data_IF_118404742444
#
_entry.id   IF_118404742444
#
_cell.length_a   1.000
_cell.length_b   1.000
_cell.length_c   1.000
_cell.angle_alpha   90.00
_cell.angle_beta   90.00
_cell.angle_gamma   90.00
#
_symmetry.space_group_name_H-M   'P 1'
#
loop_
_entity.id
_entity.type
_entity.pdbx_description
1 polymer ?
#
# COMPACT_ATOMS: atom_id res chain seq x y z
N UNK A 1 -57.86 -10.83 -17.35
CA UNK A 1 -56.45 -10.21 -16.81
C UNK A 1 -56.75 -8.57 -16.18
N UNK A 2 -57.00 -8.35 -15.58
CA UNK A 2 -57.15 -6.77 -14.85
C UNK A 2 -56.06 -5.92 -15.20
N UNK A 3 -56.27 -4.88 -15.79
CA UNK A 3 -54.97 -3.53 -15.63
C UNK A 3 -54.11 -3.47 -14.66
N UNK A 4 -54.45 -4.18 -13.37
CA UNK A 4 -53.55 -3.91 -11.92
C UNK A 4 -52.40 -4.79 -11.88
N UNK A 5 -53.07 -6.19 -12.66
CA UNK A 5 -52.19 -7.37 -12.41
C UNK A 5 -51.28 -6.88 -13.78
N UNK A 6 -51.49 -6.66 -14.34
CA UNK A 6 -50.53 -6.27 -15.73
C UNK A 6 -49.33 -5.22 -15.39
N UNK A 7 -49.60 -3.76 -14.24
CA UNK A 7 -49.00 -3.37 -13.99
C UNK A 7 -47.78 -3.81 -12.96
N UNK A 8 -48.50 -4.74 -11.77
CA UNK A 8 -47.73 -5.38 -10.93
C UNK A 8 -46.56 -6.22 -11.33
N UNK A 9 -47.20 -6.91 -12.71
CA UNK A 9 -46.21 -7.78 -13.39
C UNK A 9 -45.00 -6.88 -13.97
N UNK A 10 -45.39 -6.06 -14.72
CA UNK A 10 -44.28 -4.78 -15.32
C UNK A 10 -43.37 -4.50 -13.95
N UNK A 11 -44.13 -3.55 -12.97
CA UNK A 11 -42.78 -3.23 -12.18
C UNK A 11 -42.10 -4.32 -11.31
N UNK A 12 -42.72 -5.72 -11.12
CA UNK A 12 -41.90 -6.73 -10.82
C UNK A 12 -40.67 -7.16 -11.87
N UNK A 13 -41.52 -7.01 -13.33
CA UNK A 13 -40.22 -7.44 -13.83
C UNK A 13 -39.22 -6.03 -13.92
N UNK A 14 -39.20 -4.58 -13.83
CA UNK A 14 -38.27 -3.76 -13.90
C UNK A 14 -37.42 -4.24 -12.61
N UNK A 15 -38.12 -4.26 -11.88
CA UNK A 15 -37.11 -4.59 -10.29
C UNK A 15 -36.34 -5.76 -10.28
N UNK A 16 -36.91 -6.92 -11.22
CA UNK A 16 -35.91 -8.10 -11.61
C UNK A 16 -34.82 -7.28 -12.74
N UNK A 17 -35.03 -6.99 -13.59
CA UNK A 17 -34.04 -6.46 -14.42
C UNK A 17 -33.29 -5.17 -13.92
N UNK A 18 -33.72 -4.70 -12.85
CA UNK A 18 -32.89 -3.43 -11.88
C UNK A 18 -31.83 -4.65 -10.97
N UNK A 19 -32.46 -5.56 -10.53
CA UNK A 19 -30.88 -6.48 -9.43
C UNK A 19 -30.38 -7.13 -10.41
N UNK A 20 -30.58 -6.88 -11.65
CA UNK A 20 -29.28 -7.52 -12.76
C UNK A 20 -28.87 -6.61 -13.07
N UNK A 21 -28.21 -5.89 -12.13
CA UNK A 21 -27.02 -4.28 -12.06
C UNK A 21 -26.01 -5.65 -13.14
N UNK A 22 -25.94 -4.95 -14.53
CA UNK A 22 -25.26 -6.15 -15.60
C UNK A 22 -23.60 -5.97 -14.43
N UNK A 23 -23.14 -6.97 -14.58
CA UNK A 23 -22.33 -7.53 -13.79
C UNK A 23 -21.18 -6.89 -14.73
N UNK A 24 -20.09 -6.24 -13.52
CA UNK A 24 -19.24 -5.13 -14.83
C UNK A 24 -18.06 -6.40 -15.11
N UNK A 25 -18.15 -6.73 -16.41
CA UNK A 25 -17.21 -7.15 -17.30
C UNK A 25 -16.12 -6.87 -16.41
N UNK A 26 -15.27 -8.14 -16.44
CA UNK A 26 -13.75 -7.96 -15.96
C UNK A 26 -13.12 -7.70 -17.50
N UNK A 27 -12.07 -7.29 -16.53
CA UNK A 27 -11.00 -6.71 -17.71
C UNK A 27 -10.22 -7.87 -18.70
N UNK A 28 -10.15 -7.78 -19.90
CA UNK A 28 -9.70 -8.40 -20.81
C UNK A 28 -8.08 -8.43 -21.27
N UNK A 29 -7.20 -9.33 -20.41
CA UNK A 29 -5.83 -8.80 -20.96
C UNK A 29 -5.46 -8.71 -22.18
N UNK A 30 -4.36 -7.52 -22.43
CA UNK A 30 -3.70 -7.53 -23.67
C UNK A 30 -2.44 -9.27 -23.87
N UNK A 31 -2.16 -9.02 -24.89
CA UNK A 31 -1.22 -10.11 -25.17
C UNK A 31 0.50 -9.97 -23.95
N UNK A 32 0.56 -11.15 -23.55
CA UNK A 32 1.53 -11.08 -22.81
C UNK A 32 1.13 -10.12 -21.01
N UNK A 33 0.09 -9.67 -20.95
CA UNK A 33 -0.10 -8.81 -19.82
C UNK A 33 -1.15 -10.02 -18.83
N UNK A 34 -0.84 -9.70 -17.11
CA UNK A 34 -1.41 -10.32 -16.19
C UNK A 34 -2.51 -9.45 -15.93
N UNK A 35 -3.83 -9.44 -15.56
CA UNK A 35 -4.57 -8.73 -15.42
C UNK A 35 -5.37 -8.84 -14.18
N UNK A 36 -5.46 -8.96 -12.86
CA UNK A 36 -6.15 -8.91 -11.70
C UNK A 36 -7.26 -7.89 -11.72
N UNK A 37 -8.33 -8.61 -11.57
CA UNK A 37 -9.96 -7.93 -11.32
C UNK A 37 -10.37 -8.02 -10.40
N UNK A 38 -10.81 -7.20 -9.28
CA UNK A 38 -11.27 -7.54 -8.23
C UNK A 38 -12.07 -6.46 -7.81
N UNK A 39 -13.84 -7.45 -7.59
CA UNK A 39 -14.91 -6.71 -7.42
C UNK A 39 -15.42 -7.32 -5.87
N UNK A 40 -16.76 -6.16 -5.67
CA UNK A 40 -17.39 -6.86 -4.53
C UNK A 40 -17.84 -8.09 -4.32
N UNK A 41 -17.97 -8.63 -5.40
CA UNK A 41 -18.66 -10.42 -5.18
C UNK A 41 -17.57 -11.19 -5.55
N UNK A 42 -16.78 -11.47 -6.93
CA UNK A 42 -15.80 -12.32 -7.06
C UNK A 42 -14.26 -11.61 -7.21
N UNK A 43 -13.31 -11.87 -7.94
CA UNK A 43 -12.22 -11.64 -8.47
C UNK A 43 -11.51 -12.54 -9.24
N UNK A 44 -10.94 -12.21 -10.28
CA UNK A 44 -10.23 -12.70 -11.66
C UNK A 44 -9.15 -12.63 -11.83
N UNK A 45 -8.36 -13.47 -12.14
CA UNK A 45 -6.82 -13.63 -13.14
C UNK A 45 -7.41 -13.56 -14.50
N UNK A 46 -7.06 -12.73 -15.42
CA UNK A 46 -6.78 -12.67 -16.76
C UNK A 46 -8.35 -13.15 -17.26
N UNK A 47 -9.41 -12.48 -16.95
CA UNK A 47 -10.70 -12.37 -16.85
C UNK A 47 -11.55 -13.87 -16.75
N UNK A 48 -10.35 -14.86 -15.68
CA UNK A 48 -11.28 -16.04 -15.60
C UNK A 48 -11.36 -16.34 -14.17
N UNK A 49 -12.86 -16.18 -13.28
CA UNK A 49 -13.11 -15.73 -12.20
C UNK A 49 -12.20 -17.03 -11.43
N UNK A 50 -11.45 -16.76 -10.21
CA UNK A 50 -10.89 -17.70 -9.88
C UNK A 50 -11.43 -17.85 -8.16
N UNK A 51 -11.89 -16.67 -7.27
CA UNK A 51 -12.32 -17.28 -6.02
C UNK A 51 -13.59 -15.92 -5.95
N UNK A 52 -14.32 -15.87 -4.54
CA UNK A 52 -14.76 -14.82 -4.00
C UNK A 52 -14.15 -13.65 -3.05
N UNK A 53 -14.49 -12.49 -3.83
CA UNK A 53 -13.85 -11.34 -3.10
C UNK A 53 -14.24 -11.63 -1.22
N UNK A 54 -15.51 -12.02 -0.79
CA UNK A 54 -16.06 -11.70 0.82
C UNK A 54 -15.42 -12.98 1.46
N UNK A 55 -15.09 -14.16 1.02
CA UNK A 55 -14.78 -15.44 1.40
C UNK A 55 -13.03 -15.92 1.28
N UNK A 56 -12.17 -14.93 0.60
CA UNK A 56 -10.88 -15.41 -0.04
C UNK A 56 -10.02 -14.12 0.80
N UNK A 57 -10.99 -13.15 0.96
CA UNK A 57 -9.96 -11.90 1.16
C UNK A 57 -10.70 -10.95 2.00
N UNK A 58 -11.76 -10.82 2.01
CA UNK A 58 -12.04 -9.83 3.13
C UNK A 58 -12.47 -10.46 4.28
N UNK A 59 -12.55 -11.41 4.46
CA UNK A 59 -13.25 -12.46 5.69
C UNK A 59 -11.90 -13.26 6.24
N UNK A 60 -10.80 -13.45 5.73
CA UNK A 60 -10.11 -14.41 5.54
C UNK A 60 -8.85 -12.80 6.30
N UNK A 61 -8.16 -14.03 7.15
CA UNK A 61 -6.86 -13.28 8.43
C UNK A 61 -5.10 -13.23 6.94
N UNK A 62 -5.46 -14.21 6.82
CA UNK A 62 -4.31 -14.51 5.95
C UNK A 62 -4.20 -13.18 4.78
N UNK A 63 -3.04 -12.47 5.05
CA UNK A 63 -2.46 -11.65 4.13
C UNK A 63 -1.70 -11.81 2.88
N UNK A 64 -1.93 -13.35 2.14
CA UNK A 64 -1.67 -13.62 1.00
C UNK A 64 -3.10 -14.87 0.48
N UNK A 65 -3.49 -13.79 -0.43
CA UNK A 65 -4.82 -14.40 -1.07
C UNK A 65 -4.45 -16.03 -2.21
N UNK A 66 -4.72 -17.15 -1.30
CA UNK A 66 -4.34 -18.46 -1.48
C UNK A 66 -4.70 -18.59 -3.23
N UNK A 67 -6.00 -18.81 -3.41
CA UNK A 67 -5.61 -18.58 -5.16
C UNK A 67 -5.54 -18.05 -6.12
N UNK A 68 -5.32 -16.85 -6.03
CA UNK A 68 -4.90 -15.75 -6.75
C UNK A 68 -2.99 -15.75 -6.89
N UNK A 69 -2.49 -16.49 -5.13
CA UNK A 69 -0.76 -16.53 -5.54
C UNK A 69 -0.52 -17.85 -6.16
N UNK A 70 -1.35 -18.98 -5.92
CA UNK A 70 -0.68 -20.06 -6.51
C UNK A 70 -0.54 -20.48 -8.45
N UNK A 71 -1.91 -19.11 -8.91
CA UNK A 71 -2.07 -19.21 -10.21
C UNK A 71 -1.23 -18.04 -10.55
N UNK A 72 -0.47 -16.82 -10.13
CA UNK A 72 0.17 -15.96 -10.05
C UNK A 72 1.67 -16.91 -10.11
N UNK A 73 1.89 -17.10 -9.19
CA UNK A 73 3.26 -17.83 -9.01
C UNK A 73 3.42 -18.87 -10.21
N UNK A 74 2.41 -19.65 -10.98
CA UNK A 74 2.61 -20.73 -12.07
C UNK A 74 2.49 -19.70 -13.44
N UNK A 75 1.94 -18.83 -13.58
CA UNK A 75 2.35 -17.52 -14.60
C UNK A 75 3.49 -17.03 -14.19
N UNK A 76 4.06 -16.87 -13.24
CA UNK A 76 5.60 -16.22 -13.36
C UNK A 76 6.50 -17.42 -13.63
N UNK A 77 6.70 -18.38 -12.99
CA UNK A 77 7.42 -19.82 -13.54
C UNK A 77 7.74 -19.86 -14.86
N UNK A 78 6.67 -20.13 -15.78
CA UNK A 78 6.61 -19.73 -17.09
C UNK A 78 7.09 -19.07 -17.61
N UNK A 79 6.68 -17.49 -17.01
CA UNK A 79 7.31 -16.30 -17.75
C UNK A 79 9.05 -16.34 -17.41
N UNK A 80 9.32 -16.28 -16.58
CA UNK A 80 10.94 -16.51 -16.38
C UNK A 80 11.84 -17.56 -17.01
N UNK A 81 11.06 -18.90 -17.14
CA UNK A 81 11.62 -20.14 -17.65
C UNK A 81 11.07 -19.62 -19.51
N UNK A 82 10.56 -18.77 -19.79
CA UNK A 82 10.58 -18.08 -21.12
C UNK A 82 11.66 -17.22 -21.67
N UNK A 83 11.57 -16.18 -20.46
CA UNK A 83 12.55 -15.43 -20.54
C UNK A 83 14.09 -15.90 -20.74
N UNK A 84 14.35 -16.72 -19.64
CA UNK A 84 15.81 -17.01 -19.53
C UNK A 84 16.27 -17.90 -21.03
N UNK A 85 15.02 -18.62 -21.78
CA UNK A 85 15.41 -19.40 -22.84
C UNK A 85 15.62 -18.32 -24.42
N UNK A 86 15.10 -17.28 -23.39
CA UNK A 86 14.98 -16.33 -25.07
C UNK A 86 16.14 -14.92 -24.75
N UNK A 87 16.96 -15.15 -23.40
CA UNK A 87 18.49 -14.53 -23.34
C UNK A 87 17.91 -13.00 -22.61
N UNK A 88 16.40 -12.78 -22.16
CA UNK A 88 16.23 -11.50 -21.64
C UNK A 88 16.19 -11.22 -20.09
N UNK A 89 16.17 -10.33 -19.97
CA UNK A 89 15.66 -10.19 -17.82
C UNK A 89 14.49 -11.24 -17.58
N UNK A 90 14.64 -11.80 -16.72
CA UNK A 90 14.02 -12.30 -16.20
C UNK A 90 12.89 -11.83 -14.55
N UNK A 91 13.02 -11.11 -14.79
CA UNK A 91 12.52 -9.74 -13.65
C UNK A 91 11.75 -8.26 -14.30
N UNK A 92 11.89 -8.80 -15.45
CA UNK A 92 10.86 -7.87 -16.10
C UNK A 92 9.11 -8.14 -16.27
N UNK A 93 8.39 -7.92 -15.51
CA UNK A 93 7.08 -8.55 -15.23
C UNK A 93 5.67 -7.17 -16.20
N UNK A 94 4.62 -7.19 -16.51
CA UNK A 94 3.49 -6.64 -17.32
C UNK A 94 2.56 -7.55 -16.44
N UNK A 95 1.99 -6.60 -15.68
CA UNK A 95 0.77 -6.90 -14.63
C UNK A 95 0.08 -5.52 -14.35
N UNK A 96 -1.34 -5.71 -14.51
CA UNK A 96 -2.54 -4.86 -14.03
C UNK A 96 -3.28 -5.36 -13.20
N UNK A 97 -3.59 -4.11 -11.97
CA UNK A 97 -4.63 -4.25 -11.19
C UNK A 97 -6.04 -3.52 -11.06
N UNK A 98 -7.13 -4.19 -11.27
CA UNK A 98 -8.38 -3.30 -11.16
C UNK A 98 -8.96 -3.75 -10.17
N UNK A 99 -9.30 -2.53 -9.21
CA UNK A 99 -10.03 -3.18 -8.25
C UNK A 99 -11.49 -1.55 -7.78
N UNK A 100 -12.33 -2.90 -7.29
CA UNK A 100 -13.59 -1.68 -7.26
C UNK A 100 -13.42 -0.47 -5.85
N UNK A 101 -13.98 1.05 -6.25
CA UNK A 101 -13.69 2.00 -5.18
C UNK A 101 -14.82 1.52 -4.60
N UNK A 102 -15.38 0.60 -3.79
CA UNK A 102 -16.42 -0.15 -2.60
C UNK A 102 -15.44 -0.79 -2.03
N UNK A 103 -14.75 -1.26 -2.19
CA UNK A 103 -13.78 -2.43 -1.47
C UNK A 103 -13.02 -1.25 -0.23
N UNK A 104 -12.66 -2.82 0.68
CA UNK A 104 -12.08 -2.17 1.72
C UNK A 104 -10.68 -1.86 1.15
N UNK A 105 -9.77 -1.05 2.05
CA UNK A 105 -8.10 -0.68 1.73
C UNK A 105 -7.33 -1.80 2.41
N UNK A 106 -7.88 -2.35 3.20
CA UNK A 106 -7.42 -4.29 3.25
C UNK A 106 -7.67 -5.23 2.36
N UNK A 107 -8.84 -5.08 1.80
CA UNK A 107 -8.79 -5.96 0.37
C UNK A 107 -7.88 -5.88 -0.73
N UNK A 108 -7.49 -4.41 -0.97
CA UNK A 108 -6.48 -3.37 -1.86
C UNK A 108 -5.01 -4.12 -1.39
N UNK A 109 -4.94 -3.99 -0.19
CA UNK A 109 -3.06 -3.93 0.56
C UNK A 109 -3.23 -5.62 0.04
N UNK A 110 -3.79 -6.79 0.71
CA UNK A 110 -3.86 -8.11 0.64
C UNK A 110 -3.68 -8.57 -1.15
N UNK A 111 -4.25 -8.02 -2.28
CA UNK A 111 -3.60 -8.17 -3.86
C UNK A 111 -2.91 -7.55 -3.84
N UNK A 112 -2.62 -6.52 -3.48
CA UNK A 112 -0.71 -5.79 -3.66
C UNK A 112 -0.23 -6.51 -3.07
N UNK A 113 0.03 -7.01 -1.94
CA UNK A 113 0.98 -7.76 -1.17
C UNK A 113 1.11 -9.71 -1.85
N UNK A 114 -0.27 -10.05 -2.26
CA UNK A 114 -0.01 -11.24 -3.00
C UNK A 114 0.89 -11.19 -4.26
N UNK A 115 0.30 -10.52 -4.95
CA UNK A 115 1.11 -9.74 -6.58
C UNK A 115 2.95 -9.62 -6.01
N UNK A 116 2.93 -8.97 -4.52
CA UNK A 116 4.57 -8.69 -4.53
C UNK A 116 5.26 -9.93 -4.08
N UNK A 117 4.51 -10.76 -3.39
CA UNK A 117 4.62 -12.32 -3.08
C UNK A 117 5.12 -12.84 -4.30
N UNK A 118 4.74 -13.22 -5.18
CA UNK A 118 4.21 -13.65 -6.25
C UNK A 118 5.02 -13.64 -7.67
N UNK A 119 5.71 -12.30 -7.22
CA UNK A 119 7.25 -11.66 -8.18
C UNK A 119 6.94 -10.46 -9.19
N UNK A 120 5.45 -9.73 -8.84
CA UNK A 120 5.09 -8.64 -9.43
C UNK A 120 5.23 -7.24 -8.50
N UNK A 121 6.53 -6.44 -8.75
CA UNK A 121 7.01 -5.74 -7.90
C UNK A 121 6.89 -4.12 -8.92
N UNK A 122 6.57 -4.25 -10.20
CA UNK A 122 5.88 -2.82 -10.58
C UNK A 122 4.95 -3.06 -11.80
N UNK A 123 3.78 -2.68 -11.13
CA UNK A 123 2.85 -2.97 -11.81
C UNK A 123 1.78 -1.32 -12.39
N UNK A 124 0.67 -1.52 -13.35
CA UNK A 124 -0.50 -0.52 -12.81
C UNK A 124 -1.50 -0.66 -12.18
N UNK A 125 -2.32 0.12 -11.39
CA UNK A 125 -3.70 0.00 -11.12
C UNK A 125 -5.06 1.26 -11.40
N UNK A 126 -6.07 0.88 -11.44
CA UNK A 126 -7.20 1.40 -11.71
C UNK A 126 -7.77 1.38 -10.39
N UNK A 127 -8.37 2.13 -10.18
CA UNK A 127 -9.63 2.62 -8.89
C UNK A 127 -10.68 2.81 -9.86
N UNK A 128 -11.71 1.57 -9.21
CA UNK A 128 -13.34 2.05 -9.89
C UNK A 128 -13.49 2.01 -11.12
N UNK A 129 -14.09 3.44 -12.21
CA UNK A 129 -14.14 3.49 -13.77
C UNK A 129 -13.47 4.08 -13.87
N UNK A 130 -12.11 4.39 -13.81
CA UNK A 130 -11.16 5.53 -13.95
C UNK A 130 -10.00 4.72 -14.83
N UNK A 131 -10.31 4.36 -15.33
CA UNK A 131 -9.04 3.73 -16.97
C UNK A 131 -8.73 5.01 -17.39
N UNK A 132 -8.87 6.10 -17.15
CA UNK A 132 -8.10 6.99 -18.24
C UNK A 132 -6.83 7.51 -17.61
N UNK A 133 -6.94 7.48 -15.75
CA UNK A 133 -5.77 7.72 -14.90
C UNK A 133 -5.10 6.67 -14.16
N UNK A 134 -4.70 5.29 -14.97
CA UNK A 134 -4.20 3.97 -14.62
C UNK A 134 -2.95 5.37 -13.51
N UNK A 135 -2.61 4.27 -12.28
CA UNK A 135 -1.37 4.54 -11.46
C UNK A 135 -0.75 3.55 -11.48
N UNK A 136 0.23 4.33 -11.02
CA UNK A 136 1.98 3.32 -11.00
C UNK A 136 2.36 3.13 -9.84
N UNK A 137 2.07 1.01 -9.37
CA UNK A 137 2.71 0.85 -8.21
C UNK A 137 3.88 0.11 -8.14
N UNK A 138 5.25 0.54 -7.48
CA UNK A 138 6.14 -0.24 -7.42
C UNK A 138 6.52 -0.32 -5.89
N UNK A 139 6.19 -1.40 -5.54
CA UNK A 139 6.74 -2.51 -4.63
C UNK A 139 8.27 -2.55 -4.50
N UNK A 140 8.66 -2.40 -2.98
CA UNK A 140 9.41 -2.76 -2.43
C UNK A 140 10.11 -3.49 -3.29
N UNK A 141 11.66 -4.01 -3.85
CA UNK A 141 12.15 -5.22 -4.44
C UNK A 141 12.65 -5.87 -2.99
N UNK A 142 12.12 -7.23 -2.79
CA UNK A 142 12.77 -8.46 -1.85
C UNK A 142 14.24 -7.96 -1.53
N UNK A 143 15.18 -7.72 -2.49
CA UNK A 143 16.59 -7.24 -2.64
C UNK A 143 16.97 -6.01 -2.53
N UNK A 144 16.25 -4.90 -2.57
CA UNK A 144 16.62 -3.87 -2.31
C UNK A 144 16.11 -3.36 -1.47
N UNK A 145 16.19 -3.84 -0.16
CA UNK A 145 17.10 -3.18 1.27
C UNK A 145 18.99 -3.74 0.91
N UNK A 146 19.42 -2.74 0.35
CA UNK A 146 20.52 -2.71 0.61
C UNK A 146 21.68 -2.95 1.82
N UNK A 147 21.65 -4.33 1.92
CA UNK A 147 22.36 -4.54 2.82
C UNK A 147 24.48 -3.76 2.69
N UNK A 148 24.52 -2.74 1.97
CA UNK A 148 25.46 -2.51 1.82
C UNK A 148 25.86 -1.25 2.51
N UNK A 149 26.89 -1.59 3.39
CA UNK A 149 27.20 -0.11 4.26
C UNK A 149 27.79 1.19 3.82
N UNK A 150 27.39 1.50 2.14
CA UNK A 150 28.25 2.42 2.14
C UNK A 150 27.26 3.78 0.86
N UNK A 151 26.81 3.98 1.84
CA UNK A 151 25.88 5.71 1.57
C UNK A 151 24.36 5.42 2.98
N UNK A 152 24.36 6.47 3.66
CA UNK A 152 23.06 6.96 4.44
C UNK A 152 21.76 7.04 3.67
N UNK A 153 21.05 5.69 3.76
CA UNK A 153 19.45 6.01 2.74
C UNK A 153 18.74 6.08 3.49
N UNK A 154 17.75 6.34 3.72
CA UNK A 154 16.43 6.49 4.14
C UNK A 154 15.78 5.21 5.04
N UNK A 155 16.10 3.83 3.78
CA UNK A 155 15.87 2.29 4.25
C UNK A 155 16.57 1.90 5.65
N UNK A 156 18.04 2.40 5.69
CA UNK A 156 18.54 1.88 6.84
C UNK A 156 18.73 2.55 8.02
N UNK A 157 18.18 4.27 7.77
CA UNK A 157 17.94 5.10 9.07
C UNK A 157 16.26 4.35 9.50
N UNK A 158 15.99 3.78 8.92
CA UNK A 158 14.29 3.17 9.06
C UNK A 158 14.44 1.69 10.13
N UNK A 159 14.84 1.28 9.20
CA UNK A 159 15.44 -0.33 9.66
C UNK A 159 15.95 -0.16 11.49
N UNK A 160 16.76 0.81 11.72
CA UNK A 160 17.81 1.07 12.96
C UNK A 160 16.98 1.96 13.57
N UNK A 161 15.79 2.57 12.99
CA UNK A 161 14.95 3.07 14.52
C UNK A 161 13.98 2.00 14.86
N UNK A 162 13.96 1.06 13.92
CA UNK A 162 12.50 -0.26 14.08
C UNK A 162 13.28 -1.13 15.21
N UNK A 163 14.30 -1.64 15.01
CA UNK A 163 15.54 -2.47 15.52
C UNK A 163 15.46 -1.75 17.34
N UNK A 164 15.79 -0.70 16.87
CA UNK A 164 16.01 0.25 18.16
C UNK A 164 14.44 0.57 19.15
N UNK A 165 13.62 0.79 18.69
CA UNK A 165 12.20 0.33 18.93
C UNK A 165 12.06 -0.84 19.47
N UNK A 166 12.05 -1.84 19.06
CA UNK A 166 12.03 -3.43 19.46
C UNK A 166 12.95 -3.45 20.64
N UNK A 167 13.99 -2.85 20.54
CA UNK A 167 14.97 -3.42 21.87
C UNK A 167 14.60 -2.33 22.84
N UNK A 168 13.86 -1.51 22.68
CA UNK A 168 13.29 -0.23 24.01
C UNK A 168 11.70 -1.14 24.48
N UNK A 169 11.04 -2.09 23.83
CA UNK A 169 10.27 -2.68 24.42
C UNK A 169 10.46 -3.65 24.88
N UNK A 170 11.52 -4.34 23.99
CA UNK A 170 12.37 -5.75 25.06
C UNK A 170 13.13 -5.58 26.32
N UNK A 171 13.60 -4.25 26.42
CA UNK A 171 14.12 -3.90 27.82
C UNK A 171 13.37 -3.82 28.78
N UNK A 172 11.78 -2.88 28.18
CA UNK A 172 10.74 -2.70 29.33
C UNK A 172 10.10 -4.31 29.74
N UNK A 173 10.10 -5.50 28.90
CA UNK A 173 9.60 -6.49 29.55
C UNK A 173 10.71 -7.71 29.87
N UNK A 174 11.88 -7.01 29.60
CA UNK A 174 13.03 -8.14 30.38
C UNK A 174 14.32 -7.42 31.53
N UNK A 175 13.69 -7.68 32.69
CA UNK A 175 14.52 -7.33 33.91
C UNK A 175 16.09 -7.51 33.81
N UNK A 176 16.63 -8.45 32.94
CA UNK A 176 18.39 -8.55 32.85
C UNK A 176 18.66 -8.92 31.83
N UNK A 177 19.07 -7.83 31.12
CA UNK A 177 19.75 -7.92 29.96
C UNK A 177 21.46 -7.68 30.60
N UNK A 178 22.23 -8.70 30.23
CA UNK A 178 23.52 -8.90 29.83
C UNK A 178 24.21 -8.17 28.83
N UNK A 179 24.53 -6.24 28.86
CA UNK A 179 25.79 -5.87 28.08
C UNK A 179 26.45 -6.01 28.02
N UNK A 180 26.85 -6.73 26.67
CA UNK A 180 28.28 -7.36 26.13
C UNK A 180 28.72 -6.25 25.48
N UNK A 181 30.14 -6.16 25.41
CA UNK A 181 30.92 -5.07 24.37
C UNK A 181 30.66 -4.77 23.03
N UNK A 182 30.21 -6.18 22.69
CA UNK A 182 29.83 -6.26 21.05
C UNK A 182 28.10 -5.60 20.93
N UNK A 183 27.49 -5.79 21.87
CA UNK A 183 26.01 -4.99 21.85
C UNK A 183 26.24 -3.18 21.74
N UNK A 184 27.26 -3.21 23.18
CA UNK A 184 27.47 -1.48 23.29
C UNK A 184 27.97 -1.18 21.82
N UNK A 185 29.08 -2.05 21.68
CA UNK A 185 29.60 -1.12 20.28
C UNK A 185 28.66 -0.93 19.38
N UNK A 186 27.58 -2.10 18.67
CA UNK A 186 26.29 -1.85 17.89
C UNK A 186 25.63 -0.89 18.06
N UNK A 187 25.17 -0.97 19.22
CA UNK A 187 24.49 0.63 19.83
C UNK A 187 24.88 1.84 19.36
N UNK A 188 26.36 1.98 19.40
CA UNK A 188 27.13 3.36 19.47
C UNK A 188 27.15 3.30 18.13
N UNK A 189 27.03 2.44 17.17
CA UNK A 189 27.19 2.79 15.60
C UNK A 189 25.46 2.40 14.88
N UNK A 190 24.32 2.24 15.80
CA UNK A 190 22.94 3.04 15.60
C UNK A 190 22.91 3.58 15.31
N UNK A 191 23.51 4.14 17.09
CA UNK A 191 22.88 6.01 17.59
C UNK A 191 23.90 6.95 16.39
N UNK A 192 24.72 6.36 15.89
CA UNK A 192 25.60 7.53 15.22
C UNK A 192 25.09 7.76 13.73
N UNK A 193 24.30 6.47 12.78
CA UNK A 193 23.69 6.20 11.95
C UNK A 193 21.98 7.32 12.25
N UNK A 194 21.34 7.02 13.27
CA UNK A 194 19.98 7.53 13.64
C UNK A 194 20.60 8.64 13.35
N UNK A 195 21.75 9.47 14.47
CA UNK A 195 22.17 10.94 14.53
C UNK A 195 22.20 11.87 12.71
N UNK A 196 22.54 10.94 12.19
CA UNK A 196 23.40 11.32 10.31
C UNK A 196 22.21 11.15 9.61
N UNK A 197 21.16 10.28 10.08
CA UNK A 197 19.76 9.98 9.27
C UNK A 197 19.22 11.41 9.84
N UNK A 198 19.17 11.92 11.12
CA UNK A 198 18.05 12.90 11.72
C UNK A 198 19.15 14.47 10.88
N UNK A 199 20.16 14.60 10.69
CA UNK A 199 20.79 15.62 10.11
C UNK A 199 20.26 15.81 8.78
N UNK A 200 20.19 14.60 7.94
CA UNK A 200 19.97 14.53 6.72
C UNK A 200 18.61 14.66 6.34
N UNK A 201 17.62 13.91 6.75
CA UNK A 201 16.15 13.68 6.09
C UNK A 201 15.31 14.06 7.07
N UNK A 202 14.16 14.81 6.86
CA UNK A 202 12.52 14.98 7.36
C UNK A 202 11.98 13.43 7.66
N UNK A 203 11.68 13.16 8.42
CA UNK A 203 10.99 11.40 9.05
C UNK A 203 9.49 11.88 8.85
N UNK A 204 8.76 11.64 8.03
CA UNK A 204 7.48 12.38 7.68
C UNK A 204 6.44 11.07 7.35
N UNK A 205 5.32 10.70 8.01
CA UNK A 205 4.57 9.94 7.11
C UNK A 205 3.03 10.71 7.63
N UNK A 206 2.00 9.96 7.26
CA UNK A 206 0.73 10.49 6.42
C UNK A 206 0.04 8.65 7.12
N UNK A 207 -1.00 9.00 8.62
CA UNK A 207 -1.88 7.78 8.55
C UNK A 207 -3.12 8.31 8.64
N UNK A 208 -4.06 7.41 7.49
CA UNK A 208 -5.83 7.93 7.38
C UNK A 208 -6.49 6.74 7.88
N UNK A 209 -7.01 7.16 9.01
CA UNK A 209 -8.51 6.78 9.49
C UNK A 209 -9.71 6.80 9.20
N UNK A 210 -10.77 6.05 9.23
CA UNK A 210 -11.77 5.73 9.07
C UNK A 210 -12.78 5.82 10.34
N UNK A 211 -13.23 6.38 10.35
CA UNK A 211 -14.43 6.53 12.12
C UNK A 211 -15.97 6.95 11.32
N UNK A 212 -16.56 5.59 10.70
CA UNK A 212 -17.98 5.51 10.20
C UNK A 212 -17.61 6.10 8.47
N UNK A 213 -18.45 7.35 8.34
CA UNK A 213 -18.06 8.45 7.11
C UNK A 213 -17.22 9.32 7.08
N UNK A 214 -16.86 9.34 7.76
CA UNK A 214 -15.60 10.44 8.35
C UNK A 214 -14.71 9.56 8.53
N UNK A 215 -13.03 10.57 7.67
CA UNK A 215 -11.48 10.17 8.32
C UNK A 215 -11.40 10.86 8.75
N UNK A 216 -10.63 10.78 9.32
CA UNK A 216 -9.32 11.18 10.45
C UNK A 216 -7.83 11.01 9.59
N UNK A 217 -7.40 12.10 9.76
CA UNK A 217 -5.45 12.35 9.35
C UNK A 217 -4.72 12.39 10.60
N UNK A 218 -3.79 11.38 10.85
CA UNK A 218 -2.93 11.87 11.76
C UNK A 218 -1.02 11.72 10.88
N UNK A 219 -1.14 13.00 11.17
CA UNK A 219 0.72 13.43 10.59
C UNK A 219 1.50 12.84 11.55
N UNK A 220 2.59 12.20 11.75
CA UNK A 220 3.40 12.19 11.74
C UNK A 220 4.74 12.88 11.33
N UNK A 221 5.06 13.66 11.87
CA UNK A 221 6.70 14.88 12.10
C UNK A 221 7.99 14.66 12.89
N UNK A 222 8.73 13.99 12.32
CA UNK A 222 9.94 13.80 13.03
C UNK A 222 11.23 15.09 12.86
N UNK A 223 10.78 16.01 13.01
CA UNK A 223 11.88 16.80 12.82
C UNK A 223 13.04 16.63 13.05
N UNK A 224 13.48 16.13 14.34
CA UNK A 224 14.97 15.94 14.87
C UNK A 224 15.58 14.47 14.38
N UNK A 225 14.68 13.98 13.97
CA UNK A 225 14.68 12.46 13.35
C UNK A 225 15.57 11.74 14.74
N UNK A 226 15.34 11.88 16.01
CA UNK A 226 15.83 11.05 16.71
C UNK A 226 14.42 10.14 16.94
N UNK A 227 14.54 8.83 17.95
CA UNK A 227 13.37 7.97 18.05
C UNK A 227 12.49 8.63 18.41
N UNK A 228 12.65 9.44 19.52
CA UNK A 228 11.88 10.09 20.47
C UNK A 228 11.11 11.42 20.49
N UNK A 229 11.85 11.93 19.16
CA UNK A 229 11.21 13.34 18.38
C UNK A 229 10.34 13.66 17.91
N UNK A 230 9.37 12.43 17.58
CA UNK A 230 7.98 11.94 16.73
C UNK A 230 7.20 13.07 17.67
N UNK A 231 6.34 13.74 16.71
CA UNK A 231 5.30 14.88 16.63
C UNK A 231 3.99 14.26 16.32
N UNK A 232 2.60 13.75 16.86
CA UNK A 232 1.30 13.46 16.02
C UNK A 232 0.67 14.57 16.03
N UNK A 233 0.07 14.96 14.83
CA UNK A 233 -0.92 15.87 14.50
C UNK A 233 -1.67 15.28 13.97
N UNK A 234 -3.15 15.85 14.51
CA UNK A 234 -4.37 14.95 13.81
C UNK A 234 -5.15 16.41 13.62
N UNK A 235 -5.76 15.78 12.31
CA UNK A 235 -7.07 16.56 11.50
C UNK A 235 -8.30 15.85 10.65
N UNK A 236 -9.20 16.50 10.82
CA UNK A 236 -10.82 15.90 10.61
C UNK A 236 -10.86 16.18 8.98
N UNK A 237 -10.18 16.96 8.36
CA UNK A 237 -10.08 17.76 7.14
C UNK A 237 -8.62 17.61 6.51
N UNK A 238 -8.57 17.26 5.43
CA UNK A 238 -7.59 16.83 4.22
C UNK A 238 -6.88 18.53 4.18
N UNK A 239 -7.64 19.23 3.97
CA UNK A 239 -7.16 20.37 3.04
C UNK A 239 -6.52 21.36 4.64
N UNK A 240 -6.71 20.78 5.35
CA UNK A 240 -5.95 21.53 7.16
C UNK A 240 -4.38 20.48 6.57
N UNK A 241 -4.48 19.07 6.18
CA UNK A 241 -3.46 18.35 5.87
C UNK A 241 -2.90 19.04 4.97
N UNK A 242 -3.05 19.46 3.93
CA UNK A 242 -2.37 20.09 2.70
C UNK A 242 -1.69 21.37 2.84
N UNK A 243 -2.23 21.84 3.93
CA UNK A 243 -1.26 23.29 4.33
C UNK A 243 -0.34 22.90 5.30
N UNK A 244 -0.77 21.67 5.76
CA UNK A 244 0.58 21.68 7.15
C UNK A 244 1.59 20.79 6.29
N UNK A 245 1.46 20.51 5.18
CA UNK A 245 2.37 19.88 4.23
C UNK A 245 3.45 20.85 4.01
N UNK A 246 2.14 21.46 3.41
CA UNK A 246 2.63 23.00 2.42
C UNK A 246 3.99 24.01 3.27
N UNK A 247 3.20 24.00 4.49
CA UNK A 247 3.78 25.08 5.82
C UNK A 247 5.78 24.29 6.29
N UNK A 248 5.06 22.86 6.07
CA UNK A 248 6.48 21.92 6.67
C UNK A 248 7.69 22.54 5.29
N UNK A 249 7.15 22.41 4.37
CA UNK A 249 8.54 22.60 3.20
C UNK A 249 8.84 24.07 3.18
N UNK A 250 7.94 24.94 3.41
CA UNK A 250 8.04 26.30 3.49
C UNK A 250 9.40 26.71 4.86
N UNK A 251 9.18 25.96 5.29
CA UNK A 251 10.11 26.08 6.97
C UNK A 251 11.51 26.27 6.14
N UNK A 252 12.07 27.44 6.51
CA UNK A 252 13.38 27.89 6.53
C UNK A 252 14.23 26.82 7.17
N UNK A 253 14.28 27.06 8.24
CA UNK A 253 14.88 25.94 9.11
C UNK A 253 14.87 24.13 8.78
N UNK A 254 14.31 23.59 7.78
CA UNK A 254 14.44 22.40 6.97
C UNK A 254 14.80 22.05 5.81
N UNK A 255 15.23 23.06 5.10
CA UNK A 255 15.52 23.80 4.29
C UNK A 255 17.11 22.90 3.77
N UNK A 256 17.84 22.45 4.60
CA UNK A 256 19.58 22.42 4.67
C UNK A 256 19.13 20.32 4.50
N UNK A 257 17.50 20.05 5.03
CA UNK A 257 17.36 18.52 5.13
C UNK A 257 16.83 18.35 3.63
N UNK A 258 17.14 17.08 3.34
CA UNK A 258 16.43 16.41 2.07
C UNK A 258 15.13 16.06 2.91
N UNK A 259 14.11 16.73 1.74
CA UNK A 259 12.57 16.44 1.95
C UNK A 259 12.61 14.85 1.55
N UNK A 260 12.40 13.98 2.00
CA UNK A 260 12.27 12.72 1.90
C UNK A 260 11.08 12.53 0.51
N UNK A 261 12.59 11.89 -0.76
CA UNK A 261 11.41 11.66 -2.07
C UNK A 261 10.94 10.39 -1.31
N UNK A 262 10.28 10.26 -0.51
CA UNK A 262 9.27 9.02 0.20
C UNK A 262 9.06 9.19 1.57
N UNK A 263 7.46 9.30 1.04
CA UNK A 263 6.20 9.71 2.11
C UNK A 263 5.57 8.23 2.14
N UNK A 264 5.48 7.55 3.50
CA UNK A 264 4.87 6.53 4.08
C UNK A 264 3.43 7.11 4.35
N UNK A 265 2.43 6.29 3.17
CA UNK A 265 1.13 6.48 4.15
C UNK A 265 0.18 5.06 4.32
N UNK A 266 -0.11 5.20 5.65
CA UNK A 266 -0.75 4.23 5.75
C UNK A 266 -2.27 4.60 6.01
N UNK A 267 -3.24 3.33 5.68
CA UNK A 267 -4.47 3.28 5.75
C UNK A 267 -4.79 2.35 7.04
N UNK A 268 -6.17 2.69 7.50
CA UNK A 268 -7.06 1.35 8.61
C UNK A 268 -7.60 0.38 7.62
N UNK A 269 -7.52 -0.57 8.10
CA UNK A 269 -8.44 -1.84 7.26
C UNK A 269 -9.85 -1.42 6.23
N UNK A 270 -10.50 -0.47 7.34
CA UNK A 270 -12.29 -0.30 6.76
C UNK A 270 -11.85 0.84 6.03
N UNK A 271 -10.79 1.74 5.42
CA UNK A 271 -10.54 2.73 4.42
C UNK A 271 -11.37 2.46 3.16
N UNK A 272 -12.16 2.77 2.52
CA UNK A 272 -12.79 2.25 1.51
C UNK A 272 -11.60 2.98 0.20
N UNK A 273 -11.36 2.35 -0.79
CA UNK A 273 -10.10 2.40 -1.72
C UNK A 273 -10.63 3.42 -2.56
N UNK A 274 -12.02 4.18 -3.04
CA UNK A 274 -12.14 5.30 -3.48
C UNK A 274 -11.15 6.45 -3.12
N UNK A 275 -10.76 6.58 -1.69
CA UNK A 275 -10.07 7.99 -1.10
C UNK A 275 -8.69 7.84 -1.18
N UNK A 276 -8.34 6.47 -1.23
CA UNK A 276 -6.94 6.14 -2.05
C UNK A 276 -6.25 7.26 -3.15
N UNK A 277 -6.88 7.49 -4.13
CA UNK A 277 -6.25 7.88 -5.36
C UNK A 277 -6.47 9.39 -5.54
N UNK A 278 -7.04 9.99 -5.02
CA UNK A 278 -7.06 11.40 -5.15
C UNK A 278 -5.85 11.74 -3.61
N UNK A 279 -5.19 10.77 -2.87
CA UNK A 279 -4.35 11.11 -1.71
C UNK A 279 -3.25 11.20 -2.61
N UNK A 280 -3.04 9.82 -3.31
CA UNK A 280 -1.98 9.45 -3.83
C UNK A 280 -1.13 10.25 -4.97
N UNK A 281 -2.66 10.84 -5.76
CA UNK A 281 -2.24 12.02 -6.67
C UNK A 281 -1.77 12.75 -6.54
N UNK A 282 -2.38 13.88 -5.20
CA UNK A 282 -1.91 15.33 -4.43
C UNK A 282 -1.02 15.00 -3.90
N UNK A 283 -0.29 13.72 -3.71
CA UNK A 283 1.04 13.55 -3.06
C UNK A 283 2.13 13.56 -4.13
N UNK A 284 1.86 12.97 -4.76
CA UNK A 284 2.54 12.60 -6.18
C UNK A 284 2.93 14.64 -6.91
N UNK A 285 1.59 15.07 -6.71
CA UNK A 285 2.25 16.95 -6.95
C UNK A 285 3.23 17.23 -6.29
N UNK A 286 3.65 16.44 -5.00
CA UNK A 286 4.20 17.32 -3.96
C UNK A 286 5.90 16.77 -4.44
N UNK A 287 5.84 15.85 -5.79
CA UNK A 287 7.15 15.13 -6.26
C UNK A 287 7.31 13.84 -5.07
N UNK A 288 6.23 13.26 -4.08
CA UNK A 288 6.74 12.07 -3.32
C UNK A 288 6.92 10.76 -4.12
N UNK A 289 7.42 9.87 -3.84
CA UNK A 289 7.03 8.57 -4.03
C UNK A 289 6.80 7.71 -2.83
N UNK A 290 5.56 7.40 -3.10
CA UNK A 290 4.80 7.05 -2.36
C UNK A 290 4.98 5.36 -1.86
N UNK A 291 4.87 5.41 -0.45
CA UNK A 291 5.26 3.71 0.00
C UNK A 291 4.19 3.49 1.13
N UNK A 292 2.97 2.60 0.41
CA UNK A 292 1.48 1.86 1.34
C UNK A 292 2.22 1.51 2.13
N UNK A 293 1.12 1.16 3.21
CA UNK A 293 1.08 0.33 4.15
C UNK A 293 -0.20 0.07 4.93
N UNK A 294 -0.48 -1.16 5.66
CA UNK A 294 -1.25 -1.17 6.22
C UNK A 294 -1.18 -1.29 7.80
N UNK A 295 -2.29 -0.46 8.13
CA UNK A 295 -1.88 -0.10 9.34
C UNK A 295 -2.85 -0.96 10.54
N UNK A 296 -2.23 -1.94 10.91
CA UNK A 296 -2.61 -3.10 11.97
C UNK A 296 -2.58 -2.59 12.94
N UNK A 297 -3.11 -1.52 13.72
CA UNK A 297 -3.07 -1.28 15.30
C UNK A 297 -4.91 -1.03 15.14
#
# INVERSE_FOLDING_TARGET
>A
MNRLSAYILFISLFLLVACDSAKKDFMTPKQGEVVIDVNTEDYSLNGTVIGKTATDISNNEDLLIMPLDNELQEIRRVEQEEALRKGIPADESNARLHIDENLSYDVFYKVIATMGFSGYVSFQYVIGSNFREPLDMNLPERSSYPFSDEGINLSSCRREKIERQMDKFSEKISHKRIITDEILDRRIKDTELLVKCAQKFIDFSLTIRSNGDCLSYEVSLNESGLIDGEKLYTYENIDDVWKFIEDIRLRRELQDKEDSDQIFVSFKKDVLVKKIAPIVKKLKTYGYKIRLYLDLE
#
